data_IF_763574545843
#
_entry.id   IF_763574545843
#
_cell.length_a   1.000
_cell.length_b   1.000
_cell.length_c   1.000
_cell.angle_alpha   90.00
_cell.angle_beta   90.00
_cell.angle_gamma   90.00
#
_symmetry.space_group_name_H-M   'P 1'
#
loop_
_entity.id
_entity.type
_entity.pdbx_description
1 polymer ?
#
# COMPACT_ATOMS: atom_id res chain seq x y z
N UNK A 1 -13.62 -0.71 77.28
CA UNK A 1 -14.91 -0.81 76.44
C UNK A 1 -14.89 -0.45 74.64
N UNK A 2 -14.35 -1.59 73.99
CA UNK A 2 -14.08 -1.49 72.81
C UNK A 2 -14.85 -1.43 71.58
N UNK A 3 -15.23 -0.58 70.40
CA UNK A 3 -16.46 -1.09 69.84
C UNK A 3 -16.28 -1.14 68.59
N UNK A 4 -16.41 -2.37 68.00
CA UNK A 4 -16.53 -3.51 66.97
C UNK A 4 -17.38 -2.64 66.05
N UNK A 5 -16.70 -1.91 65.07
CA UNK A 5 -16.99 -1.24 63.71
C UNK A 5 -17.06 -2.56 62.21
N UNK A 6 -17.82 -2.88 62.01
CA UNK A 6 -18.14 -4.19 61.08
C UNK A 6 -17.32 -3.62 59.49
N UNK A 7 -16.32 -4.75 58.95
CA UNK A 7 -15.93 -3.95 58.40
C UNK A 7 -17.08 -4.16 56.86
N UNK A 8 -17.15 -3.12 55.71
CA UNK A 8 -17.62 -3.20 54.87
C UNK A 8 -17.35 -4.32 53.90
N UNK A 9 -18.51 -5.06 53.60
CA UNK A 9 -18.55 -6.03 52.56
C UNK A 9 -17.84 -5.80 51.13
N UNK A 10 -16.39 -6.39 50.87
CA UNK A 10 -15.62 -6.42 50.03
C UNK A 10 -16.75 -7.32 48.82
N UNK A 11 -17.13 -6.92 47.87
CA UNK A 11 -18.00 -7.52 46.91
C UNK A 11 -16.94 -8.50 45.67
N UNK A 12 -16.69 -9.40 46.03
CA UNK A 12 -16.04 -10.08 45.20
C UNK A 12 -16.40 -10.51 44.23
N UNK A 13 -15.48 -10.48 42.73
CA UNK A 13 -16.17 -10.96 41.82
C UNK A 13 -16.63 -12.63 41.47
N UNK A 14 -18.01 -12.25 41.01
CA UNK A 14 -18.11 -13.77 40.88
C UNK A 14 -17.23 -14.72 39.79
N UNK A 15 -17.26 -16.08 39.76
CA UNK A 15 -16.48 -17.00 38.23
C UNK A 15 -17.53 -17.08 37.81
N UNK A 16 -18.74 -16.88 37.68
CA UNK A 16 -19.95 -17.05 36.40
C UNK A 16 -19.69 -15.52 36.14
N UNK A 17 -19.55 -14.17 36.34
CA UNK A 17 -19.95 -13.17 36.31
C UNK A 17 -18.48 -13.23 34.69
N UNK A 18 -17.26 -13.68 35.50
CA UNK A 18 -16.23 -13.80 34.83
C UNK A 18 -16.15 -14.27 33.07
N UNK A 19 -17.29 -15.65 33.41
CA UNK A 19 -17.41 -16.77 32.23
C UNK A 19 -18.49 -16.34 31.59
N UNK A 20 -19.28 -15.37 31.68
CA UNK A 20 -20.43 -14.65 31.12
C UNK A 20 -19.76 -13.48 29.94
N UNK A 21 -18.73 -12.80 30.99
CA UNK A 21 -17.87 -11.59 29.82
C UNK A 21 -16.66 -12.48 28.59
N UNK A 22 -16.47 -13.38 29.08
CA UNK A 22 -15.03 -14.09 28.64
C UNK A 22 -16.48 -14.99 27.25
N UNK A 23 -17.43 -14.83 27.40
CA UNK A 23 -18.52 -15.56 26.75
C UNK A 23 -19.05 -14.68 25.44
N UNK A 24 -19.52 -13.46 25.80
CA UNK A 24 -19.44 -12.38 25.30
C UNK A 24 -18.40 -11.81 24.53
N UNK A 25 -17.67 -11.70 24.67
CA UNK A 25 -15.97 -11.25 24.26
C UNK A 25 -15.29 -12.35 22.86
N UNK A 26 -15.73 -13.82 23.13
CA UNK A 26 -15.69 -14.27 22.39
C UNK A 26 -16.71 -14.69 20.92
N UNK A 27 -17.94 -14.28 21.75
CA UNK A 27 -18.93 -14.28 20.64
C UNK A 27 -18.88 -12.89 19.29
N UNK A 28 -18.67 -11.37 20.62
CA UNK A 28 -18.03 -10.44 19.98
C UNK A 28 -16.70 -10.83 18.53
N UNK A 29 -15.72 -11.21 19.35
CA UNK A 29 -14.57 -11.43 18.64
C UNK A 29 -14.40 -12.36 17.24
N UNK A 30 -15.30 -13.33 17.23
CA UNK A 30 -15.93 -14.36 15.79
C UNK A 30 -16.73 -13.00 14.84
N UNK A 31 -17.34 -12.37 15.66
CA UNK A 31 -18.13 -11.43 14.09
C UNK A 31 -17.17 -10.41 13.70
N UNK A 32 -16.43 -9.62 14.49
CA UNK A 32 -15.61 -8.59 14.30
C UNK A 32 -14.13 -9.26 13.99
N UNK A 33 -13.41 -10.04 13.75
CA UNK A 33 -12.16 -10.22 12.92
C UNK A 33 -12.36 -10.70 11.47
N UNK A 34 -13.15 -10.96 10.84
CA UNK A 34 -13.10 -11.26 9.66
C UNK A 34 -13.12 -10.04 8.99
N UNK A 35 -14.39 -9.24 9.56
CA UNK A 35 -14.77 -7.54 8.85
C UNK A 35 -13.34 -6.60 9.08
N UNK A 36 -12.48 -6.92 10.08
CA UNK A 36 -11.62 -6.19 10.13
C UNK A 36 -10.32 -6.34 9.33
N UNK A 37 -9.79 -7.56 8.97
CA UNK A 37 -9.13 -7.58 7.98
C UNK A 37 -9.62 -7.66 6.29
N UNK A 38 -10.41 -7.24 6.05
CA UNK A 38 -11.20 -6.65 4.80
C UNK A 38 -11.14 -5.23 4.89
N UNK A 39 -11.11 -4.91 5.95
CA UNK A 39 -11.33 -3.23 6.46
C UNK A 39 -9.69 -2.89 6.01
N UNK A 40 -9.04 -3.64 6.91
CA UNK A 40 -7.54 -2.97 6.61
C UNK A 40 -6.94 -3.11 5.63
N UNK A 41 -7.34 -3.90 4.75
CA UNK A 41 -6.72 -4.38 3.19
C UNK A 41 -7.49 -3.27 2.38
N UNK A 42 -8.74 -2.67 3.00
CA UNK A 42 -9.22 -1.61 1.89
C UNK A 42 -9.00 -0.44 1.88
N UNK A 43 -8.91 -0.26 3.49
CA UNK A 43 -7.79 0.86 3.70
C UNK A 43 -6.29 0.96 3.05
N UNK A 44 -5.54 0.14 2.95
CA UNK A 44 -4.53 0.32 2.62
C UNK A 44 -4.51 0.05 1.32
N UNK A 45 -5.20 -0.17 0.29
CA UNK A 45 -5.51 0.07 -1.39
C UNK A 45 -5.82 1.37 -1.45
N UNK A 46 -6.61 2.37 -0.79
CA UNK A 46 -7.23 3.31 -0.60
C UNK A 46 -6.07 4.51 -0.61
N UNK A 47 -5.08 4.29 0.49
CA UNK A 47 -3.71 5.35 0.53
C UNK A 47 -2.81 4.85 -0.68
N UNK A 48 -2.91 3.61 -0.93
CA UNK A 48 -2.15 3.53 -1.96
C UNK A 48 -2.73 4.09 -3.65
N UNK A 49 -3.49 4.08 -3.91
CA UNK A 49 -4.34 4.86 -4.74
C UNK A 49 -3.95 6.20 -4.46
N UNK A 50 -4.27 7.15 -3.47
CA UNK A 50 -4.18 8.40 -3.04
C UNK A 50 -2.81 8.25 -3.21
N UNK A 51 -2.02 7.92 -2.61
CA UNK A 51 -0.24 8.55 -2.73
C UNK A 51 -0.34 8.21 -4.46
N UNK A 52 -0.24 7.14 -5.28
CA UNK A 52 -0.36 6.63 -6.63
C UNK A 52 -0.42 8.21 -7.28
N UNK A 53 -1.75 9.07 -7.19
CA UNK A 53 -2.74 9.20 -7.80
C UNK A 53 -1.54 10.85 -7.60
N UNK A 54 -1.46 11.60 -6.20
CA UNK A 54 -0.42 12.57 -5.65
C UNK A 54 1.37 12.45 -6.58
N UNK A 55 1.37 11.06 -6.42
CA UNK A 55 2.70 10.94 -7.21
C UNK A 55 2.81 11.48 -8.99
N UNK A 56 1.59 11.07 -9.55
CA UNK A 56 1.29 10.57 -10.66
C UNK A 56 0.94 12.36 -11.21
N UNK A 57 0.47 13.49 -10.35
CA UNK A 57 0.16 14.74 -11.03
C UNK A 57 1.51 15.45 -10.56
N UNK A 58 2.28 15.00 -9.38
CA UNK A 58 4.07 15.71 -9.36
C UNK A 58 4.78 15.22 -10.56
N UNK A 59 4.49 14.22 -10.87
CA UNK A 59 4.91 13.99 -12.27
C UNK A 59 4.41 14.49 -13.32
N UNK A 60 3.75 14.63 -13.48
CA UNK A 60 2.93 15.55 -14.58
C UNK A 60 3.35 17.16 -14.36
N UNK A 61 3.50 17.68 -13.44
CA UNK A 61 3.61 19.25 -12.83
C UNK A 61 4.93 19.02 -13.20
N UNK A 62 6.06 18.20 -12.92
CA UNK A 62 7.66 18.19 -13.39
C UNK A 62 7.86 18.66 -14.76
N UNK A 63 6.39 17.66 -15.73
CA UNK A 63 6.90 18.02 -17.39
C UNK A 63 6.13 19.26 -17.84
N UNK A 64 5.28 19.36 -17.09
CA UNK A 64 4.95 20.75 -17.40
C UNK A 64 5.38 22.23 -16.66
N UNK A 65 6.43 21.63 -15.80
CA UNK A 65 7.33 23.36 -15.52
C UNK A 65 8.56 23.16 -16.93
N UNK A 66 8.75 21.69 -17.00
CA UNK A 66 10.01 21.56 -18.02
C UNK A 66 9.38 22.26 -19.71
N UNK A 67 8.35 22.03 -19.83
CA UNK A 67 7.73 23.31 -21.06
C UNK A 67 7.88 24.21 -20.47
N UNK A 68 7.40 24.79 -19.77
CA UNK A 68 7.67 26.30 -19.54
C UNK A 68 8.73 26.91 -19.50
N UNK A 69 9.81 25.86 -18.95
CA UNK A 69 11.40 26.78 -18.83
C UNK A 69 12.18 26.59 -20.07
N UNK A 70 11.81 25.06 -21.12
CA UNK A 70 12.26 25.09 -22.14
C UNK A 70 11.81 25.29 -23.42
N UNK A 71 11.07 25.52 -23.11
CA UNK A 71 9.92 25.88 -24.55
C UNK A 71 9.48 24.96 -25.26
N UNK A 72 9.70 23.72 -25.35
CA UNK A 72 9.11 22.64 -25.67
C UNK A 72 7.81 21.84 -25.27
N UNK A 73 7.44 20.84 -26.05
CA UNK A 73 6.14 19.94 -25.71
C UNK A 73 6.01 19.51 -24.40
N UNK A 74 7.44 19.50 -23.22
CA UNK A 74 7.66 19.60 -21.75
C UNK A 74 8.19 17.55 -21.89
N UNK A 75 9.50 17.64 -21.50
CA UNK A 75 10.05 15.73 -20.70
C UNK A 75 9.18 15.59 -20.00
N UNK A 76 8.92 14.20 -19.99
CA UNK A 76 8.49 13.57 -18.92
C UNK A 76 10.25 13.42 -18.06
N UNK A 77 10.09 13.35 -16.43
CA UNK A 77 11.18 13.34 -15.66
C UNK A 77 12.09 12.03 -16.21
N UNK A 78 13.34 12.12 -16.69
CA UNK A 78 14.35 11.32 -16.65
C UNK A 78 14.19 9.76 -15.72
N UNK A 79 13.97 10.53 -14.33
CA UNK A 79 14.09 9.56 -12.90
C UNK A 79 12.74 10.25 -11.92
N UNK A 80 12.94 9.45 -10.95
CA UNK A 80 11.94 10.02 -10.07
C UNK A 80 12.49 10.60 -8.54
N UNK A 81 13.88 10.93 -7.87
CA UNK A 81 14.26 10.87 -7.06
C UNK A 81 14.20 12.22 -6.61
N UNK A 82 14.32 13.35 -7.57
CA UNK A 82 13.82 14.52 -7.46
C UNK A 82 12.22 14.73 -6.97
N UNK A 83 11.72 13.84 -7.27
CA UNK A 83 10.29 14.21 -7.16
C UNK A 83 10.09 13.78 -5.82
N UNK A 84 10.87 12.40 -5.34
CA UNK A 84 10.79 11.63 -4.31
C UNK A 84 11.16 12.07 -2.96
N UNK A 85 12.28 13.21 -3.12
CA UNK A 85 13.01 13.73 -2.29
C UNK A 85 12.35 14.76 -1.90
N UNK A 86 11.21 15.44 -3.00
CA UNK A 86 10.50 16.32 -2.23
C UNK A 86 9.65 16.24 -1.80
N UNK A 87 8.58 14.90 -1.53
CA UNK A 87 7.62 14.11 -0.72
C UNK A 87 8.19 14.05 0.75
N UNK A 88 8.00 14.97 1.61
CA UNK A 88 8.26 14.78 3.37
C UNK A 88 7.23 13.45 3.52
N UNK A 89 8.30 12.38 4.09
CA UNK A 89 8.40 11.04 4.48
C UNK A 89 8.20 9.89 3.60
N UNK A 90 8.75 10.18 2.38
CA UNK A 90 9.50 9.59 1.07
C UNK A 90 9.27 7.99 1.45
N UNK A 91 9.50 7.60 2.80
CA UNK A 91 9.63 5.46 3.10
C UNK A 91 8.13 5.11 2.97
N UNK A 92 6.63 6.01 2.79
CA UNK A 92 5.74 5.24 2.84
C UNK A 92 5.04 5.75 1.87
N UNK A 93 5.43 6.03 0.99
CA UNK A 93 4.51 6.32 -0.49
C UNK A 93 3.77 5.12 -1.00
N UNK A 94 4.19 4.05 -1.43
CA UNK A 94 3.28 2.32 -1.26
C UNK A 94 3.20 2.04 0.23
N UNK A 95 2.06 1.67 0.56
CA UNK A 95 2.06 1.22 1.40
C UNK A 95 2.46 -0.34 1.72
N UNK A 96 2.23 -0.66 0.41
CA UNK A 96 3.19 -2.26 0.54
C UNK A 96 4.87 -1.97 0.63
N UNK A 97 5.39 -0.68 0.49
CA UNK A 97 6.89 -0.96 0.77
C UNK A 97 7.69 -1.73 1.77
N UNK A 98 8.77 -2.23 1.54
CA UNK A 98 9.35 -3.13 2.38
C UNK A 98 11.08 -2.17 2.19
N UNK A 99 11.52 -2.05 3.75
CA UNK A 99 13.23 -1.68 3.61
C UNK A 99 14.00 -2.40 3.00
N UNK A 100 13.57 -4.09 2.60
CA UNK A 100 14.58 -4.10 1.36
C UNK A 100 14.59 -4.02 0.07
N UNK A 101 13.25 -3.02 -0.07
CA UNK A 101 13.46 -2.92 -1.23
C UNK A 101 13.87 -1.05 -1.76
N UNK A 102 14.61 -0.70 -3.10
CA UNK A 102 14.40 0.15 -3.29
C UNK A 102 13.16 1.24 -3.24
N UNK A 103 12.78 2.41 -3.15
CA UNK A 103 11.74 3.26 -3.17
C UNK A 103 11.24 3.52 -4.43
N UNK A 104 11.94 3.44 -5.50
CA UNK A 104 11.49 3.71 -6.80
C UNK A 104 12.68 2.26 -7.57
N UNK A 105 11.70 2.07 -8.46
CA UNK A 105 12.65 1.57 -9.90
C UNK A 105 12.43 2.36 -11.25
N UNK A 106 13.15 2.67 -12.03
CA UNK A 106 13.33 3.02 -13.18
C UNK A 106 13.62 1.96 -14.68
N UNK A 107 12.82 1.02 -14.29
CA UNK A 107 12.27 0.33 -15.83
C UNK A 107 11.91 1.24 -16.94
N UNK A 108 13.04 1.21 -17.91
CA UNK A 108 13.28 1.48 -19.43
C UNK A 108 12.15 1.08 -19.88
N UNK A 109 10.78 1.02 -19.44
CA UNK A 109 10.04 0.41 -20.26
C UNK A 109 9.61 1.07 -21.70
N UNK A 110 9.93 0.91 -22.67
CA UNK A 110 10.05 1.72 -24.11
C UNK A 110 8.07 2.16 -23.93
N UNK A 111 8.11 3.27 -24.97
CA UNK A 111 6.79 3.98 -25.31
C UNK A 111 5.33 2.76 -24.94
N UNK A 112 5.54 1.91 -25.40
CA UNK A 112 4.60 0.56 -25.54
C UNK A 112 4.45 -0.02 -24.41
N UNK A 113 5.21 0.08 -23.15
CA UNK A 113 4.85 -0.61 -21.95
C UNK A 113 3.71 0.38 -21.01
N UNK A 114 3.13 -0.15 -20.58
CA UNK A 114 1.93 -0.20 -19.96
C UNK A 114 2.13 -0.15 -18.10
N UNK A 115 2.86 -1.65 -17.96
CA UNK A 115 2.59 -1.85 -16.44
C UNK A 115 4.45 -2.79 -16.65
N UNK A 116 4.92 -2.94 -15.36
CA UNK A 116 6.08 -3.80 -15.09
C UNK A 116 5.98 -5.13 -15.36
N UNK A 117 6.69 -5.70 -15.71
CA UNK A 117 7.10 -7.07 -15.65
C UNK A 117 7.00 -7.71 -14.65
N UNK A 118 7.17 -7.38 -13.55
CA UNK A 118 7.16 -7.90 -12.54
C UNK A 118 6.07 -7.23 -11.23
N UNK A 119 5.08 -7.47 -10.93
CA UNK A 119 4.09 -7.27 -10.59
C UNK A 119 3.98 -6.84 -8.83
N UNK A 120 4.50 -8.01 -8.09
CA UNK A 120 4.89 -8.33 -6.78
C UNK A 120 6.28 -7.76 -6.20
N UNK A 121 6.36 -7.45 -4.90
CA UNK A 121 7.52 -7.31 -4.00
C UNK A 121 8.36 -8.74 -3.88
N UNK A 122 7.96 -9.73 -3.87
CA UNK A 122 8.51 -11.02 -3.70
C UNK A 122 9.35 -12.03 -4.79
N UNK A 123 9.18 -11.65 -5.85
CA UNK A 123 9.07 -11.22 -7.04
C UNK A 123 10.59 -11.06 -7.92
N UNK A 124 10.25 -9.57 -7.13
CA UNK A 124 11.44 -8.61 -7.28
C UNK A 124 12.49 -8.61 -6.19
N UNK A 125 12.72 -9.16 -5.04
CA UNK A 125 13.77 -9.33 -4.16
C UNK A 125 14.57 -10.04 -4.50
N UNK A 126 14.08 -11.65 -5.39
CA UNK A 126 14.69 -12.50 -5.76
C UNK A 126 15.95 -12.31 -7.18
N UNK A 127 15.37 -10.92 -7.95
CA UNK A 127 15.93 -10.77 -9.37
C UNK A 127 16.76 -9.60 -9.09
N UNK A 128 16.96 -8.97 -8.24
CA UNK A 128 17.72 -7.97 -7.38
C UNK A 128 17.39 -7.00 -7.84
N UNK A 129 16.87 -5.87 -6.71
CA UNK A 129 16.86 -4.39 -6.34
C UNK A 129 16.01 -3.51 -7.20
N UNK A 130 14.76 -4.56 -7.58
CA UNK A 130 13.29 -3.27 -7.96
C UNK A 130 12.93 -2.54 -7.18
N UNK A 131 12.67 -1.12 -7.19
CA UNK A 131 11.58 -0.24 -6.55
C UNK A 131 9.96 -0.91 -6.19
N UNK A 132 9.89 -0.66 -5.18
CA UNK A 132 8.47 -0.83 -4.26
C UNK A 132 7.75 0.34 -5.64
N UNK A 133 8.03 1.07 -6.07
CA UNK A 133 7.24 2.39 -7.37
C UNK A 133 7.84 1.68 -8.82
N UNK A 134 7.16 1.45 -9.78
CA UNK A 134 7.55 1.18 -11.09
C UNK A 134 7.11 2.65 -11.80
N UNK A 135 8.11 3.45 -12.66
CA UNK A 135 7.94 4.61 -13.09
C UNK A 135 8.36 4.58 -14.53
N UNK A 136 7.58 4.92 -16.07
CA UNK A 136 8.43 4.71 -17.03
C UNK A 136 8.43 6.16 -17.67
N UNK A 137 9.47 6.44 -17.79
CA UNK A 137 10.32 7.57 -18.49
C UNK A 137 9.88 7.93 -19.64
N UNK A 138 9.33 7.23 -20.15
CA UNK A 138 8.61 7.32 -21.71
C UNK A 138 7.24 7.86 -22.12
N UNK A 139 6.56 7.34 -21.29
CA UNK A 139 5.17 7.59 -20.88
C UNK A 139 4.67 8.42 -20.00
N UNK A 140 5.29 8.21 -18.90
CA UNK A 140 4.84 9.17 -17.52
C UNK A 140 4.10 8.17 -16.66
N UNK A 141 4.16 7.08 -17.00
CA UNK A 141 3.28 5.88 -16.47
C UNK A 141 3.67 5.66 -14.69
N UNK A 142 3.19 5.79 -13.62
CA UNK A 142 3.69 5.24 -11.98
C UNK A 142 2.86 3.82 -12.04
N UNK A 143 3.36 3.09 -11.81
CA UNK A 143 2.60 1.67 -10.97
C UNK A 143 3.56 1.52 -9.42
N UNK A 144 2.12 0.55 -8.95
CA UNK A 144 2.96 0.44 -7.42
C UNK A 144 2.95 -1.14 -7.41
N UNK A 145 4.12 -1.46 -7.04
CA UNK A 145 4.09 -3.04 -6.55
C UNK A 145 3.33 -3.34 -5.36
N UNK A 146 2.75 -4.95 -5.23
CA UNK A 146 1.84 -5.33 -4.77
C UNK A 146 2.22 -6.43 -3.49
N UNK A 147 1.87 -6.93 -2.54
CA UNK A 147 2.50 -8.30 -2.28
C UNK A 147 1.75 -9.14 -2.95
N UNK A 148 2.56 -10.63 -2.96
CA UNK A 148 1.87 -11.93 -3.44
C UNK A 148 0.54 -12.07 -2.92
N UNK A 149 -0.54 -12.81 -3.34
CA UNK A 149 -1.63 -13.38 -2.58
C UNK A 149 -1.05 -14.63 -3.06
N UNK A 150 -2.31 -15.61 -2.03
CA UNK A 150 -2.25 -16.99 -2.48
C UNK A 150 -2.79 -17.50 -3.81
N UNK A 151 -3.27 -17.02 -4.42
CA UNK A 151 -3.32 -17.18 -5.64
C UNK A 151 -2.67 -16.08 -6.54
N UNK A 152 -2.85 -16.23 -7.96
CA UNK A 152 -2.53 -15.44 -9.26
C UNK A 152 -3.30 -14.53 -9.48
N UNK A 153 -4.80 -14.82 -9.62
CA UNK A 153 -5.72 -14.04 -9.73
C UNK A 153 -5.85 -13.77 -8.73
N UNK A 154 -6.05 -13.66 -7.32
CA UNK A 154 -6.15 -12.23 -6.06
C UNK A 154 -4.83 -11.33 -6.24
N UNK A 155 -4.21 -11.87 -6.82
CA UNK A 155 -2.54 -11.20 -6.93
C UNK A 155 -2.89 -10.12 -8.41
N UNK A 156 -3.47 -10.70 -9.43
CA UNK A 156 -4.06 -9.72 -10.41
C UNK A 156 -5.26 -8.74 -10.34
N UNK A 157 -6.22 -9.07 -9.52
CA UNK A 157 -7.04 -8.47 -8.69
C UNK A 157 -6.72 -6.93 -8.00
N UNK A 158 -5.53 -7.47 -6.84
CA UNK A 158 -5.37 -6.21 -5.81
C UNK A 158 -4.45 -5.41 -6.73
N UNK A 159 -3.23 -6.48 -7.72
CA UNK A 159 -2.58 -5.19 -8.85
C UNK A 159 -3.25 -4.12 -9.37
N UNK A 160 -5.06 -4.92 -9.78
CA UNK A 160 -5.55 -3.96 -10.96
C UNK A 160 -6.02 -2.88 -9.88
N UNK A 161 -6.81 -3.34 -8.79
CA UNK A 161 -7.64 -2.79 -8.03
C UNK A 161 -6.22 -1.48 -7.69
N UNK A 162 -5.43 -1.43 -7.08
CA UNK A 162 -4.67 -0.12 -6.59
C UNK A 162 -4.04 0.24 -7.52
N UNK A 163 -3.27 -0.07 -8.57
CA UNK A 163 -3.15 0.54 -9.96
C UNK A 163 -4.55 1.26 -10.85
N UNK A 164 -5.66 0.85 -10.76
CA UNK A 164 -6.66 1.26 -11.73
C UNK A 164 -6.54 0.79 -13.17
N UNK A 165 -5.62 -0.65 -13.21
CA UNK A 165 -5.35 -1.29 -14.14
C UNK A 165 -6.50 -2.27 -14.87
N UNK A 166 -6.34 -2.96 -15.60
CA UNK A 166 -6.95 -4.25 -16.10
C UNK A 166 -6.14 -5.63 -17.24
N UNK A 167 -5.13 -5.65 -16.77
CA UNK A 167 -3.89 -6.93 -16.53
C UNK A 167 -4.88 -8.12 -16.43
N UNK A 168 -4.54 -9.19 -17.07
CA UNK A 168 -5.17 -10.27 -17.51
C UNK A 168 -4.20 -11.63 -17.30
N UNK A 169 -2.85 -11.53 -16.84
CA UNK A 169 -1.47 -11.82 -16.60
C UNK A 169 -0.37 -11.06 -15.17
N UNK A 170 0.39 -11.99 -14.74
CA UNK A 170 1.35 -11.16 -14.19
C UNK A 170 2.28 -11.05 -14.56
N UNK A 171 2.32 -11.29 -16.11
CA UNK A 171 3.80 -11.00 -16.85
C UNK A 171 3.08 -10.05 -17.94
N UNK A 172 2.07 -9.53 -18.10
CA UNK A 172 1.48 -8.12 -19.04
C UNK A 172 2.03 -6.97 -18.54
N UNK A 173 2.89 -6.80 -19.82
CA UNK A 173 3.89 -5.14 -19.78
C UNK A 173 3.19 -3.86 -20.88
N UNK A 174 2.03 -4.74 -21.32
CA UNK A 174 1.41 -3.93 -22.26
C UNK A 174 0.01 -3.54 -22.24
N UNK A 175 -0.74 -2.59 -22.64
CA UNK A 175 -2.07 -2.83 -22.67
C UNK A 175 -2.78 -4.00 -22.53
#
# INVERSE_FOLDING_TARGET
MRVYTPNPHRFAFTLIELITVIVVLAILAGVALPRYFDYSERARVSVAQNSRSALATAIVNAKLYDAAVNGTEGRWPSDLEEILQTQEGNELLNPYHTDQMPIYDIDQGGPDKWHMRYKTIGSALSRGSWGSIWYNPDNGQVRFRIPEQETAQETIDLFNKVNGTSVTSLGQTTK
#
